data_IF_050508060753
#
_entry.id   IF_050508060753
#
_cell.length_a   1.000
_cell.length_b   1.000
_cell.length_c   1.000
_cell.angle_alpha   90.00
_cell.angle_beta   90.00
_cell.angle_gamma   90.00
#
_symmetry.space_group_name_H-M   'P 1'
#
loop_
_entity.id
_entity.type
_entity.pdbx_description
1 polymer ?
#
# COMPACT_ATOMS: atom_id res chain seq x y z
N UNK A 1 -0.62 -19.42 12.96
CA UNK A 1 -0.93 -18.59 12.13
C UNK A 1 -0.34 -17.78 11.35
N UNK A 2 -0.40 -17.20 10.27
CA UNK A 2 -0.14 -16.43 9.69
C UNK A 2 -0.68 -15.25 8.90
N UNK A 3 -0.14 -14.18 9.27
CA UNK A 3 -0.55 -12.67 9.26
C UNK A 3 -1.85 -12.23 7.99
N UNK A 4 -1.26 -12.99 6.71
CA UNK A 4 -2.13 -13.03 5.63
C UNK A 4 -3.52 -13.92 6.20
N UNK A 5 -3.22 -14.99 6.96
CA UNK A 5 -4.63 -15.75 7.17
C UNK A 5 -5.41 -14.83 8.25
N UNK A 6 -5.24 -13.78 8.56
CA UNK A 6 -5.38 -13.26 10.12
C UNK A 6 -6.24 -12.18 9.63
N UNK A 7 -5.65 -11.51 8.15
CA UNK A 7 -6.27 -10.63 7.77
C UNK A 7 -7.12 -10.88 7.02
N UNK A 8 -7.54 -12.39 6.05
CA UNK A 8 -8.49 -13.20 5.66
C UNK A 8 -9.59 -13.24 6.72
N UNK A 9 -9.31 -13.46 8.17
CA UNK A 9 -10.32 -13.96 8.63
C UNK A 9 -10.93 -12.83 9.91
N UNK A 10 -10.06 -11.32 9.68
CA UNK A 10 -10.78 -9.99 9.88
C UNK A 10 -11.60 -9.95 9.06
N UNK A 11 -11.39 -10.02 7.67
CA UNK A 11 -12.31 -10.10 6.11
C UNK A 11 -13.90 -10.48 6.53
N UNK A 12 -13.89 -11.91 6.51
CA UNK A 12 -14.66 -12.97 6.95
C UNK A 12 -15.47 -12.71 8.06
N UNK A 13 -15.08 -12.28 9.51
CA UNK A 13 -15.68 -11.78 10.44
C UNK A 13 -16.70 -10.71 10.27
N UNK A 14 -16.34 -10.02 9.36
CA UNK A 14 -17.02 -8.54 9.60
C UNK A 14 -18.20 -8.90 8.17
N UNK A 15 -18.12 -9.84 7.52
CA UNK A 15 -18.66 -10.21 6.47
C UNK A 15 -18.30 -9.42 5.01
N UNK A 16 -17.25 -8.81 5.09
CA UNK A 16 -17.06 -8.18 3.75
C UNK A 16 -16.27 -9.14 2.58
N UNK A 17 -17.43 -9.05 1.54
CA UNK A 17 -17.04 -9.38 0.67
C UNK A 17 -15.79 -9.63 -0.48
N UNK A 18 -14.97 -10.38 -1.03
CA UNK A 18 -13.76 -10.22 -1.44
C UNK A 18 -13.87 -9.57 -2.99
N UNK A 19 -14.83 -9.47 -3.71
CA UNK A 19 -15.28 -8.39 -4.80
C UNK A 19 -16.08 -7.29 -4.43
N UNK A 20 -16.28 -7.24 -3.14
CA UNK A 20 -16.95 -5.54 -2.71
C UNK A 20 -15.25 -5.06 -2.53
N UNK A 21 -15.03 -5.61 -2.22
CA UNK A 21 -12.99 -5.08 -1.57
C UNK A 21 -12.58 -4.52 -3.28
N UNK A 22 -12.63 -5.76 -3.97
CA UNK A 22 -12.05 -4.85 -5.04
C UNK A 22 -12.98 -3.84 -6.18
N UNK A 23 -13.82 -3.85 -5.89
CA UNK A 23 -15.11 -2.54 -6.80
C UNK A 23 -14.28 -2.03 -5.39
N UNK A 24 -14.83 -1.47 -4.30
CA UNK A 24 -13.94 -0.47 -3.67
C UNK A 24 -12.52 0.18 -3.30
N UNK A 25 -11.68 -0.85 -3.86
CA UNK A 25 -10.00 -0.10 -4.18
C UNK A 25 -9.81 -0.26 -5.58
N UNK A 26 -10.47 -0.47 -6.57
CA UNK A 26 -10.29 -0.65 -8.10
C UNK A 26 -8.68 -1.63 -8.23
N UNK A 27 -8.44 -2.59 -7.12
CA UNK A 27 -7.83 -3.53 -7.53
C UNK A 27 -8.47 -4.80 -7.89
N UNK A 28 -7.53 -5.61 -8.96
CA UNK A 28 -8.65 -7.15 -9.59
C UNK A 28 -8.52 -7.41 -8.26
N UNK A 29 -9.62 -8.67 -8.21
CA UNK A 29 -9.75 -9.60 -7.16
C UNK A 29 -8.80 -10.69 -7.02
N UNK A 30 -8.22 -11.29 -8.55
CA UNK A 30 -7.29 -12.19 -8.19
C UNK A 30 -6.19 -11.87 -7.24
N UNK A 31 -5.36 -10.30 -7.26
CA UNK A 31 -4.36 -10.04 -6.31
C UNK A 31 -5.07 -10.10 -5.01
N UNK A 32 -5.79 -9.50 -5.03
CA UNK A 32 -6.53 -9.75 -3.27
C UNK A 32 -6.58 -11.06 -3.00
N UNK A 33 -7.03 -12.21 -3.70
CA UNK A 33 -6.89 -13.80 -3.31
C UNK A 33 -5.60 -14.15 -2.91
N UNK A 34 -4.52 -13.77 -4.19
CA UNK A 34 -3.06 -13.30 -4.11
C UNK A 34 -2.42 -13.16 -2.39
N UNK A 35 -2.82 -12.57 -1.78
CA UNK A 35 -2.45 -11.30 -0.67
C UNK A 35 -3.29 -12.06 0.42
N UNK A 36 -4.23 -12.70 0.63
CA UNK A 36 -4.80 -14.16 1.45
C UNK A 36 -4.29 -15.15 0.88
N UNK A 37 -3.32 -15.36 0.51
CA UNK A 37 -3.04 -16.86 0.08
C UNK A 37 -1.51 -16.72 0.59
N UNK A 38 -0.83 -15.56 0.41
CA UNK A 38 0.69 -15.55 1.21
C UNK A 38 1.45 -15.12 -0.62
N UNK A 39 0.75 -15.35 -1.73
CA UNK A 39 1.35 -15.32 -2.74
C UNK A 39 1.52 -13.84 -3.09
N UNK A 40 3.02 -13.55 -3.13
CA UNK A 40 3.28 -11.83 -3.39
C UNK A 40 4.15 -11.79 -4.72
N UNK A 41 4.28 -13.34 -5.56
CA UNK A 41 5.15 -12.66 -6.67
C UNK A 41 4.74 -12.24 -7.80
N UNK A 42 2.98 -12.16 -7.70
CA UNK A 42 2.31 -11.60 -9.16
C UNK A 42 2.41 -9.88 -9.35
N UNK A 43 3.18 -9.28 -8.59
CA UNK A 43 3.77 -8.20 -8.88
C UNK A 43 4.82 -7.83 -8.23
N UNK A 44 5.55 -6.71 -8.77
CA UNK A 44 6.92 -6.15 -8.13
C UNK A 44 6.72 -5.67 -6.50
N UNK A 45 7.18 -5.76 -5.70
CA UNK A 45 6.98 -5.68 -3.94
C UNK A 45 6.34 -4.20 -3.50
N UNK A 46 6.80 -3.51 -4.32
CA UNK A 46 5.79 -1.86 -3.92
C UNK A 46 4.81 -2.00 -4.41
N UNK A 47 3.89 -2.50 -5.48
CA UNK A 47 3.12 -2.97 -5.57
C UNK A 47 2.19 -3.54 -4.98
N UNK A 48 2.55 -4.64 -4.22
CA UNK A 48 2.50 -5.58 -3.23
C UNK A 48 1.58 -4.94 -2.01
N UNK A 49 3.09 -3.85 -1.49
CA UNK A 49 2.97 -3.17 -0.45
C UNK A 49 1.58 -2.00 0.10
N UNK A 50 1.48 -1.28 -1.32
CA UNK A 50 0.40 -0.59 -1.72
C UNK A 50 -0.89 -1.13 -1.50
N UNK A 51 -0.98 -2.58 -2.36
CA UNK A 51 -2.33 -3.35 -2.67
C UNK A 51 -2.61 -3.78 -1.04
N UNK A 52 -1.81 -4.15 -0.42
CA UNK A 52 -1.95 -4.50 1.14
C UNK A 52 -2.45 -3.52 1.93
N UNK A 53 -1.94 -2.50 1.64
CA UNK A 53 -2.28 -1.38 2.69
C UNK A 53 -3.70 -1.25 2.72
N UNK A 54 -4.08 -0.99 0.58
CA UNK A 54 -5.48 -0.71 0.40
C UNK A 54 -6.57 -1.42 1.08
N UNK A 55 -6.40 -3.09 0.67
CA UNK A 55 -7.09 -3.72 1.24
C UNK A 55 -7.11 -3.77 2.89
N UNK A 56 -6.05 -3.98 3.71
CA UNK A 56 -6.15 -3.46 4.65
C UNK A 56 -7.21 -2.86 5.66
N UNK A 57 -6.88 -1.35 5.06
CA UNK A 57 -7.99 -0.02 5.28
C UNK A 57 -9.34 -0.62 4.95
N UNK A 58 -9.60 -1.29 3.67
CA UNK A 58 -11.16 -1.50 3.75
C UNK A 58 -11.61 -2.53 4.40
N UNK A 59 -10.78 -3.48 5.20
CA UNK A 59 -11.06 -4.59 5.69
C UNK A 59 -11.35 -3.59 7.55
N UNK A 60 -10.89 -3.15 7.73
CA UNK A 60 -10.43 -1.91 9.10
C UNK A 60 -9.20 -2.60 10.13
N UNK A 61 -8.27 -3.35 9.39
CA UNK A 61 -6.92 -3.64 10.04
C UNK A 61 -5.75 -2.59 9.67
N UNK A 62 -4.79 -3.00 10.91
CA UNK A 62 -4.03 -1.61 10.59
C UNK A 62 -2.79 -2.00 9.60
N UNK A 63 -2.26 -0.73 8.64
CA UNK A 63 -1.72 -0.84 7.22
C UNK A 63 -0.65 -1.43 7.33
N UNK A 64 0.02 -0.23 8.70
CA UNK A 64 1.55 -0.26 8.91
C UNK A 64 1.90 -1.32 9.71
N UNK A 65 1.37 -2.20 10.15
CA UNK A 65 1.24 -3.70 10.73
C UNK A 65 1.10 -4.05 9.82
N UNK A 66 0.48 -4.25 9.16
CA UNK A 66 0.31 -5.42 7.40
C UNK A 66 1.81 -5.18 7.03
N UNK A 67 1.64 -4.11 6.31
CA UNK A 67 3.27 -3.51 5.57
C UNK A 67 4.49 -4.22 6.35
N UNK A 68 4.57 -4.05 7.74
CA UNK A 68 5.77 -4.70 8.61
C UNK A 68 5.69 -6.24 8.75
N UNK A 69 4.63 -6.92 8.71
CA UNK A 69 4.86 -8.28 8.25
C UNK A 69 5.23 -8.70 7.17
N UNK A 70 4.93 -8.00 6.38
CA UNK A 70 5.19 -8.11 4.66
C UNK A 70 6.70 -8.29 4.66
N UNK A 71 7.01 -7.24 5.36
CA UNK A 71 8.29 -7.52 5.15
C UNK A 71 9.24 -8.14 5.85
N UNK A 72 9.05 -8.73 7.36
CA UNK A 72 9.28 -9.70 7.45
C UNK A 72 9.27 -10.79 7.00
N UNK A 73 8.01 -11.40 6.73
CA UNK A 73 8.15 -12.57 5.32
C UNK A 73 8.55 -12.59 4.54
N UNK A 74 8.96 -11.65 3.63
CA UNK A 74 9.81 -11.27 2.44
C UNK A 74 11.35 -11.25 2.63
N UNK A 75 11.50 -11.12 3.74
CA UNK A 75 13.20 -11.17 4.41
C UNK A 75 13.14 -12.91 4.67
N UNK A 76 12.36 -13.08 5.26
CA UNK A 76 12.36 -14.63 5.72
C UNK A 76 12.38 -16.02 4.66
N UNK A 77 11.59 -15.16 3.21
CA UNK A 77 11.80 -16.15 1.53
C UNK A 77 13.34 -16.12 1.36
N UNK A 78 13.37 -14.85 1.44
CA UNK A 78 15.09 -13.99 0.79
C UNK A 78 16.11 -15.03 1.51
N UNK A 79 16.10 -15.76 2.27
CA UNK A 79 17.47 -16.39 2.96
C UNK A 79 17.54 -17.72 2.32
N UNK A 80 16.82 -18.12 0.48
CA UNK A 80 17.60 -18.29 0.06
C UNK A 80 18.46 -17.76 -0.82
N UNK A 81 19.56 -18.69 -0.65
CA UNK A 81 21.18 -17.68 -1.78
C UNK A 81 20.88 -17.21 -2.59
N UNK A 82 21.60 -15.66 -3.14
CA UNK A 82 20.91 -14.74 -3.95
C UNK A 82 21.33 -15.63 -5.38
N UNK A 83 21.20 -16.25 -6.03
CA UNK A 83 21.39 -16.22 -7.67
C UNK A 83 21.99 -15.13 -8.14
N UNK A 84 23.20 -14.79 -7.78
CA UNK A 84 23.99 -13.70 -8.40
C UNK A 84 23.56 -13.02 -9.74
N UNK A 85 22.92 -12.40 -10.40
CA UNK A 85 23.08 -11.34 -11.18
C UNK A 85 23.88 -10.94 -11.54
N UNK A 86 25.08 -11.02 -12.20
CA UNK A 86 26.05 -10.16 -12.31
C UNK A 86 25.94 -9.20 -13.16
N UNK A 87 25.75 -8.09 -12.78
CA UNK A 87 25.64 -6.59 -13.46
C UNK A 87 27.18 -6.45 -14.28
N UNK A 88 27.02 -7.07 -15.57
CA UNK A 88 28.34 -6.51 -16.60
C UNK A 88 28.17 -5.08 -16.51
N UNK A 89 29.38 -4.56 -16.14
CA UNK A 89 29.49 -3.08 -16.08
C UNK A 89 29.78 -3.15 -18.11
N UNK A 90 29.23 -2.63 -19.08
CA UNK A 90 29.28 -2.26 -19.61
C UNK A 90 28.95 -0.75 -19.97
N UNK A 91 30.13 0.02 -19.65
CA UNK A 91 30.32 1.93 -20.02
C UNK A 91 29.21 2.21 -21.14
N UNK A 92 28.41 2.89 -21.20
CA UNK A 92 27.75 3.90 -22.05
C UNK A 92 27.65 5.49 -21.40
N UNK A 93 28.52 6.35 -21.83
CA UNK A 93 28.14 7.29 -21.13
C UNK A 93 27.27 8.33 -22.37
N UNK A 94 26.69 9.14 -21.69
CA UNK A 94 26.19 10.13 -22.45
C UNK A 94 24.28 10.03 -22.70
N UNK A 95 23.21 10.56 -21.44
CA UNK A 95 22.70 12.01 -21.87
C UNK A 95 21.91 12.31 -20.59
N UNK A 96 22.88 13.05 -20.29
CA UNK A 96 22.03 14.38 -19.25
C UNK A 96 20.99 15.02 -19.79
N UNK A 97 20.01 14.68 -19.69
CA UNK A 97 18.36 14.94 -20.02
C UNK A 97 17.80 15.47 -18.23
N UNK A 98 17.86 16.93 -18.05
CA UNK A 98 16.84 17.37 -17.15
C UNK A 98 15.65 17.25 -16.92
N UNK A 99 15.40 16.24 -15.87
CA UNK A 99 14.41 16.35 -15.06
C UNK A 99 14.11 17.21 -14.21
N UNK A 100 13.31 18.47 -15.06
CA UNK A 100 12.90 19.23 -13.73
C UNK A 100 11.87 18.30 -12.82
N UNK A 101 12.21 19.01 -11.82
CA UNK A 101 10.58 18.20 -10.64
C UNK A 101 9.73 19.20 -10.89
N UNK A 102 8.77 18.48 -10.69
CA UNK A 102 7.60 18.95 -10.61
C UNK A 102 7.61 19.25 -9.31
N UNK A 103 7.59 21.20 -9.51
CA UNK A 103 6.70 21.85 -8.30
C UNK A 103 6.20 21.35 -7.31
N UNK A 104 6.36 21.56 -6.21
CA UNK A 104 5.70 20.89 -4.83
C UNK A 104 4.57 21.65 -4.67
N UNK A 105 3.17 21.00 -4.84
CA UNK A 105 1.73 21.56 -4.72
C UNK A 105 1.23 22.03 -3.00
N UNK A 106 1.18 23.59 -3.32
CA UNK A 106 1.44 23.97 -1.65
C UNK A 106 0.14 23.83 -0.68
N UNK A 107 -0.25 22.18 -0.30
CA UNK A 107 -0.95 22.00 0.35
C UNK A 107 -0.81 20.46 1.00
N UNK A 108 0.16 20.11 1.57
CA UNK A 108 0.51 19.22 2.61
C UNK A 108 0.94 19.57 3.83
N UNK A 109 0.28 20.46 4.67
CA UNK A 109 0.57 20.87 5.94
C UNK A 109 -0.80 19.98 6.53
N UNK A 110 -0.79 18.67 7.62
CA UNK A 110 -1.59 17.78 8.64
C UNK A 110 -2.24 19.36 9.21
N UNK A 111 -1.59 20.52 9.69
CA UNK A 111 -2.11 21.68 10.31
C UNK A 111 -2.87 22.13 9.51
N UNK A 112 -2.54 22.52 8.46
CA UNK A 112 -4.09 23.44 7.40
C UNK A 112 -4.88 22.43 7.10
N UNK A 113 -5.36 20.75 6.93
CA UNK A 113 -6.15 20.29 6.80
C UNK A 113 -7.43 20.42 8.35
N UNK A 114 -6.50 20.49 9.36
CA UNK A 114 -7.60 20.62 10.99
C UNK A 114 -7.64 21.66 10.66
N UNK A 115 -7.11 23.15 10.21
CA UNK A 115 -7.52 24.65 10.29
C UNK A 115 -8.67 24.90 9.55
N UNK A 116 -8.91 23.91 8.10
CA UNK A 116 -9.96 24.36 7.18
C UNK A 116 -11.40 23.32 8.32
N UNK A 117 -10.91 22.40 8.52
CA UNK A 117 -11.41 21.38 9.38
C UNK A 117 -12.59 22.24 10.54
N UNK A 118 -11.68 22.96 11.22
CA UNK A 118 -12.49 23.85 12.45
C UNK A 118 -12.98 25.36 11.64
N UNK A 119 -12.69 25.46 11.05
CA UNK A 119 -13.48 26.32 10.08
C UNK A 119 -14.91 26.58 9.49
N UNK A 120 -14.93 25.14 8.73
CA UNK A 120 -16.05 24.59 8.31
C UNK A 120 -17.09 24.24 9.45
N UNK A 121 -16.41 23.86 10.82
CA UNK A 121 -17.27 23.50 11.87
C UNK A 121 -17.80 24.49 12.95
N UNK A 122 -17.27 25.73 12.83
CA UNK A 122 -17.62 27.82 13.48
C UNK A 122 -18.49 28.15 12.35
N UNK A 123 -18.27 27.94 10.85
CA UNK A 123 -19.51 27.77 9.49
C UNK A 123 -20.83 27.58 10.23
N UNK A 124 -20.32 26.07 10.19
CA UNK A 124 -22.30 25.43 10.76
C UNK A 124 -22.71 25.57 12.06
N UNK A 125 -21.94 25.82 12.96
CA UNK A 125 -22.17 26.04 14.43
C UNK A 125 -22.98 27.88 13.89
N UNK A 126 -22.23 28.78 13.07
CA UNK A 126 -22.73 30.11 13.11
C UNK A 126 -23.98 30.17 12.56
N UNK A 127 -24.64 29.07 11.54
CA UNK A 127 -26.28 29.46 10.78
C UNK A 127 -27.23 28.14 11.78
N UNK A 128 -26.53 27.46 12.76
CA UNK A 128 -27.57 26.97 13.51
C UNK A 128 -27.99 27.73 14.85
#
# INVERSE_FOLDING_TARGET
>A
MTFYGDLKKIRREKEIDLGEVANRTKINQAYLESIEKGDYTFLPHVYVRLFLRAYTVEIGADPDEAVNQLEIYLDKEQISPPEQLSIDDTMGDDHLEDYQEPSKSPLQSRNDIIKVVILVAVFIFAIY
#
